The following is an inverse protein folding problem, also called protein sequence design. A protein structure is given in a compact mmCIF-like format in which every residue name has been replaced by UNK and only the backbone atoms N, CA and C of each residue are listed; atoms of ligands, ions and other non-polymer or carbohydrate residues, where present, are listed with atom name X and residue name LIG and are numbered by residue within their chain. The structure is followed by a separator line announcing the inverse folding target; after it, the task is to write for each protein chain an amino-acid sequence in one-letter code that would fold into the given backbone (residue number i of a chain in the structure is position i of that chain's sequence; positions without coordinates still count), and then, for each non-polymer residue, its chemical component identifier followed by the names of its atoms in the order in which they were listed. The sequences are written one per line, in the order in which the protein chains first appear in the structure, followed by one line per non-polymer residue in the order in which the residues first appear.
data_IF_276029648686
#
_entry.id   IF_276029648686
#
_cell.length_a   1.000
_cell.length_b   1.000
_cell.length_c   1.000
_cell.angle_alpha   90.00
_cell.angle_beta   90.00
_cell.angle_gamma   90.00
#
_symmetry.space_group_name_H-M   'P 1'
#
loop_
_entity.id
_entity.type
_entity.pdbx_description
1 polymer ?
#
# COMPACT_ATOMS: atom_id res chain seq x y z
N UNK A 1 10.95 -8.14 11.21
CA UNK A 1 9.94 -8.83 9.90
C UNK A 1 8.61 -8.05 10.27
N UNK A 2 8.25 -7.01 9.99
CA UNK A 2 6.97 -6.59 10.57
C UNK A 2 6.29 -6.36 8.75
N UNK A 3 5.10 -6.88 8.03
CA UNK A 3 4.91 -6.92 7.16
C UNK A 3 3.60 -6.22 7.17
N UNK A 4 3.58 -4.92 5.96
CA UNK A 4 2.32 -4.70 5.47
C UNK A 4 1.75 -4.73 4.09
N UNK A 5 0.54 -4.52 3.98
CA UNK A 5 0.35 -4.46 2.27
C UNK A 5 -0.31 -2.98 1.74
N UNK A 6 0.19 -2.72 0.81
CA UNK A 6 -0.80 -1.82 -0.38
C UNK A 6 -1.03 -2.61 -1.56
N UNK A 7 -2.48 -1.92 -1.85
CA UNK A 7 -3.08 -2.47 -2.95
C UNK A 7 -3.31 -1.42 -4.10
N UNK A 8 -2.62 -1.38 -5.22
CA UNK A 8 -2.81 -0.80 -6.38
C UNK A 8 -3.21 -1.41 -7.91
N UNK A 9 -3.04 -0.91 -9.11
CA UNK A 9 -3.35 -1.53 -10.14
C UNK A 9 -2.41 -1.60 -10.28
N UNK A 10 -2.19 -3.05 -11.40
CA UNK A 10 -1.32 -3.70 -12.31
C UNK A 10 -0.57 -2.40 -13.31
N UNK A 11 -1.45 -1.27 -13.87
CA UNK A 11 -0.94 -0.70 -14.75
C UNK A 11 0.15 0.42 -13.41
N UNK A 12 -0.49 0.73 -12.62
CA UNK A 12 0.06 1.51 -11.88
C UNK A 12 1.38 0.86 -11.40
N UNK A 13 1.30 -0.48 -10.85
CA UNK A 13 3.07 -0.64 -10.39
C UNK A 13 3.68 -1.01 -11.41
N UNK A 14 3.52 -1.28 -12.53
CA UNK A 14 4.90 -1.34 -13.65
C UNK A 14 4.92 -0.39 -14.14
N UNK A 15 4.07 0.68 -13.86
CA UNK A 15 5.28 2.25 -14.05
C UNK A 15 6.15 2.48 -13.40
N UNK A 16 5.49 1.94 -11.56
CA UNK A 16 6.38 1.92 -10.81
C UNK A 16 7.72 1.35 -10.58
N UNK A 17 7.65 -0.05 -11.51
CA UNK A 17 8.91 -0.41 -11.61
C UNK A 17 9.87 -0.01 -12.81
N UNK A 18 9.47 0.62 -13.88
CA UNK A 18 10.01 1.55 -14.85
C UNK A 18 10.48 2.55 -14.19
N UNK A 19 10.41 3.29 -13.53
CA UNK A 19 10.33 4.65 -12.64
C UNK A 19 11.51 4.21 -11.62
N UNK A 20 11.45 3.38 -10.71
CA UNK A 20 12.42 2.23 -10.22
C UNK A 20 11.99 3.04 -8.57
N UNK A 21 10.73 3.92 -8.27
CA UNK A 21 9.76 3.96 -7.18
C UNK A 21 8.11 4.17 -7.14
N UNK A 22 7.50 3.41 -6.29
CA UNK A 22 5.88 3.60 -6.48
C UNK A 22 5.78 4.39 -5.60
N UNK A 23 4.72 5.85 -6.47
CA UNK A 23 3.99 6.74 -5.36
C UNK A 23 2.60 7.00 -6.28
N UNK A 24 1.43 6.29 -4.66
CA UNK A 24 0.57 6.68 -4.93
C UNK A 24 -0.04 7.80 -4.92
N UNK A 25 -1.15 8.35 -5.96
CA UNK A 25 -1.77 9.76 -5.90
C UNK A 25 -2.27 10.28 -4.55
N UNK A 26 -2.52 9.32 -3.78
CA UNK A 26 -2.46 9.68 -2.18
C UNK A 26 -1.53 10.41 -1.39
N UNK A 27 -0.24 9.96 -1.72
CA UNK A 27 0.90 11.13 -1.43
C UNK A 27 1.01 12.12 -2.10
N UNK A 28 0.51 12.76 -2.90
CA UNK A 28 0.07 13.81 -3.67
C UNK A 28 -1.37 14.70 -3.40
N UNK A 29 -2.21 14.34 -2.27
CA UNK A 29 -3.20 14.57 -2.36
C UNK A 29 -3.76 14.60 -0.76
N UNK A 30 -2.78 13.82 0.05
CA UNK A 30 -2.86 13.26 1.14
C UNK A 30 -2.23 13.62 2.29
N UNK A 31 -1.02 13.13 1.70
CA UNK A 31 0.92 13.73 2.14
C UNK A 31 0.96 12.05 2.70
N UNK A 32 0.47 11.13 2.43
CA UNK A 32 0.72 9.61 2.54
C UNK A 32 0.13 8.68 1.78
N UNK A 33 0.91 7.66 1.77
CA UNK A 33 0.11 6.04 0.92
C UNK A 33 -0.51 5.31 2.25
N UNK A 34 -1.80 5.01 1.58
CA UNK A 34 -2.58 3.81 2.73
C UNK A 34 -1.96 2.76 2.40
N UNK A 35 -1.62 2.04 3.68
CA UNK A 35 -0.97 0.50 3.82
C UNK A 35 -2.39 -0.07 4.81
N UNK A 36 -2.17 -1.52 5.05
CA UNK A 36 -2.72 -2.12 5.60
C UNK A 36 -2.15 -3.43 6.11
N UNK A 37 -2.48 -3.91 7.17
CA UNK A 37 -2.29 -5.25 8.16
C UNK A 37 -2.92 -6.42 7.28
N UNK A 38 -2.43 -7.85 7.29
CA UNK A 38 -3.22 -8.23 6.61
C UNK A 38 -4.80 -9.24 6.65
N UNK A 39 -5.45 -8.51 8.28
CA UNK A 39 -6.26 -9.00 8.78
C UNK A 39 -7.25 -7.83 7.72
N UNK A 40 -6.34 -6.65 7.55
CA UNK A 40 -7.24 -5.39 6.65
C UNK A 40 -7.86 -5.60 5.33
N UNK A 41 -6.90 -6.48 4.59
CA UNK A 41 -7.32 -6.27 3.08
C UNK A 41 -8.42 -6.69 2.90
N UNK A 42 -8.90 -8.17 3.66
CA UNK A 42 -10.34 -7.94 2.82
C UNK A 42 -11.45 -7.08 2.93
N UNK A 43 -11.58 -6.29 3.93
CA UNK A 43 -12.51 -5.35 4.59
C UNK A 43 -11.72 -3.50 3.53
N UNK A 44 -10.43 -3.70 3.29
CA UNK A 44 -10.28 -2.46 2.11
C UNK A 44 -10.55 -2.98 1.00
N UNK A 45 -10.07 -4.26 0.43
CA UNK A 45 -10.53 -4.57 -0.95
C UNK A 45 -12.30 -4.47 -1.79
N UNK A 46 -12.67 -4.55 -0.56
CA UNK A 46 -14.48 -4.71 -0.60
C UNK A 46 -15.00 -3.45 0.13
N UNK A 47 -13.87 -2.33 0.04
CA UNK A 47 -14.67 -1.23 0.29
C UNK A 47 -14.63 -0.14 -0.60
N UNK A 48 -13.27 -0.41 -0.72
CA UNK A 48 -12.25 0.70 -1.69
C UNK A 48 -12.49 0.06 -3.61
N UNK A 49 -11.90 -0.75 -3.35
CA UNK A 49 -11.98 -2.05 -4.66
C UNK A 49 -13.07 -2.48 -4.82
N UNK A 50 -13.92 -2.61 -4.60
CA UNK A 50 -15.06 -3.28 -5.49
C UNK A 50 -15.23 -3.01 -6.43
N UNK A 51 -15.54 -4.36 -7.26
CA UNK A 51 -15.83 -3.85 -9.04
C UNK A 51 -14.69 -3.73 -10.06
N UNK A 52 -13.25 -3.73 -9.32
CA UNK A 52 -12.02 -3.01 -9.83
C UNK A 52 -11.20 -4.70 -10.37
N UNK A 53 -10.93 -4.29 -11.26
CA UNK A 53 -10.05 -5.73 -11.86
C UNK A 53 -8.46 -5.40 -11.82
N UNK A 54 -8.07 -5.92 -11.98
CA UNK A 54 -6.27 -5.75 -12.70
C UNK A 54 -5.67 -5.05 -11.37
N UNK A 55 -6.00 -5.58 -10.44
CA UNK A 55 -5.41 -5.29 -8.82
C UNK A 55 -4.65 -6.08 -8.73
N UNK A 56 -3.29 -5.23 -7.87
CA UNK A 56 -2.30 -6.16 -7.25
C UNK A 56 -2.39 -5.85 -5.24
N UNK A 57 -1.71 -6.30 -5.19
CA UNK A 57 -1.59 -6.69 -4.07
C UNK A 57 0.13 -6.44 -3.80
N UNK A 58 0.71 -5.57 -3.41
CA UNK A 58 2.07 -5.21 -2.70
C UNK A 58 2.69 -6.30 -1.37
N UNK A 59 3.23 -7.11 -1.36
CA UNK A 59 3.76 -7.11 0.53
C UNK A 59 4.89 -6.22 0.29
N UNK A 60 4.91 -5.40 1.51
CA UNK A 60 6.18 -4.91 1.60
C UNK A 60 6.22 -4.79 3.31
N UNK A 61 7.95 -5.12 3.02
CA UNK A 61 9.01 -5.58 4.49
C UNK A 61 9.10 -4.19 4.88
N UNK A 62 8.67 -3.90 5.99
CA UNK A 62 9.18 -2.65 6.84
C UNK A 62 10.42 -2.26 7.43
N UNK A 63 11.50 -3.09 7.38
CA UNK A 63 12.42 -3.12 7.81
C UNK A 63 13.14 -2.51 6.47
N UNK A 64 12.73 -2.69 4.81
CA UNK A 64 13.57 -1.98 4.11
C UNK A 64 12.85 -0.81 3.54
N UNK A 65 11.92 -0.18 4.27
CA UNK A 65 11.10 1.01 4.12
C UNK A 65 11.87 2.05 4.14
N UNK A 66 12.58 2.34 3.53
CA UNK A 66 13.30 3.85 3.52
C UNK A 66 12.29 5.10 3.73
N UNK A 67 10.60 5.42 3.73
CA UNK A 67 10.03 6.11 3.74
C UNK A 67 9.29 5.78 5.24
N UNK A 68 8.78 7.10 6.14
CA UNK A 68 8.53 6.90 6.95
C UNK A 68 6.52 6.19 7.82
N UNK A 69 7.10 5.10 8.11
CA UNK A 69 5.74 4.30 8.58
C UNK A 69 5.00 5.14 9.90
N UNK A 70 3.66 5.00 10.15
CA UNK A 70 2.93 5.93 11.44
C UNK A 70 1.81 5.07 11.00
N UNK A 71 1.43 4.63 12.26
CA UNK A 71 0.00 3.57 12.69
C UNK A 71 -0.82 5.13 13.45
N UNK A 72 -2.03 5.10 12.30
CA UNK A 72 -2.78 6.07 12.66
C UNK A 72 -4.55 6.13 12.30
N UNK A 73 -4.93 6.29 14.20
CA UNK A 73 -6.31 5.14 13.65
C UNK A 73 -7.31 6.40 12.98
N UNK A 74 -8.47 5.34 12.21
CA UNK A 74 -9.53 5.44 11.47
C UNK A 74 -10.25 5.23 12.17
N UNK A 75 -11.37 6.42 12.48
CA UNK A 75 -12.55 6.39 12.94
C UNK A 75 -13.54 5.88 12.55
N UNK A 76 -13.70 6.04 11.20
CA UNK A 76 -14.70 4.80 10.26
C UNK A 76 -14.84 3.52 10.59
N UNK A 77 -13.46 2.58 10.56
CA UNK A 77 -13.48 1.18 10.61
C UNK A 77 -12.75 1.11 12.56
N UNK A 78 -12.31 1.80 13.34
CA UNK A 78 -12.37 2.05 14.67
C UNK A 78 -10.99 0.92 15.06
N UNK A 79 -10.07 1.43 14.19
CA UNK A 79 -9.00 0.54 14.14
C UNK A 79 -7.18 1.09 13.58
N UNK A 80 -6.20 1.09 13.78
CA UNK A 80 -5.10 1.55 13.26
C UNK A 80 -4.60 1.47 11.97
N UNK A 81 -4.25 1.95 11.27
CA UNK A 81 -3.36 1.83 9.85
C UNK A 81 -2.50 2.20 9.37
N UNK A 82 -1.76 1.36 8.98
CA UNK A 82 -0.05 1.98 8.83
C UNK A 82 0.00 2.60 7.64
N UNK A 83 0.25 3.92 7.27
CA UNK A 83 0.36 5.18 6.44
C UNK A 83 2.08 5.23 6.10
N UNK A 84 2.28 5.47 4.79
CA UNK A 84 3.40 5.51 4.64
C UNK A 84 3.63 7.12 3.88
N UNK A 85 4.47 8.12 5.00
CA UNK A 85 4.67 9.23 4.40
C UNK A 85 5.96 8.93 3.77
N UNK A 86 5.59 9.26 2.18
CA UNK A 86 6.57 8.72 1.02
C UNK A 86 6.38 7.72 -0.25
N UNK A 87 7.48 8.05 -0.90
CA UNK A 87 7.39 6.87 -2.11
C UNK A 87 7.53 5.43 -1.67
N UNK A 88 7.46 4.71 -1.86
CA UNK A 88 7.89 2.81 -1.67
C UNK A 88 8.66 2.37 -2.75
N UNK A 89 10.14 2.74 -1.78
CA UNK A 89 11.30 1.67 -2.70
C UNK A 89 11.30 0.60 -3.17
N UNK A 90 11.43 -0.08 -4.68
CA UNK A 90 10.94 -0.95 -4.65
C UNK A 90 11.55 -2.33 -4.20
N UNK A 91 12.98 -1.67 -3.87
CA UNK A 91 13.55 -3.06 -2.28
C UNK A 91 12.83 -3.87 -1.12
N UNK A 92 11.90 -2.72 -0.96
CA UNK A 92 10.74 -2.93 0.13
C UNK A 92 9.54 -3.90 0.16
N UNK A 93 9.62 -4.03 -1.56
CA UNK A 93 8.14 -4.66 -1.61
C UNK A 93 8.65 -6.25 -2.63
N UNK A 94 8.33 -6.98 -1.57
CA UNK A 94 8.79 -8.66 -1.48
C UNK A 94 7.57 -9.53 -2.06
N UNK A 95 6.59 -9.16 -2.63
CA UNK A 95 5.98 -10.00 -3.07
C UNK A 95 4.93 -8.97 -4.09
N UNK A 96 4.67 -9.50 -5.07
CA UNK A 96 3.58 -8.97 -5.74
C UNK A 96 2.59 -10.24 -6.68
N UNK A 97 1.07 -9.82 -5.48
CA UNK A 97 0.44 -10.99 -5.63
C UNK A 97 -1.16 -10.49 -6.53
N UNK A 98 -1.39 -10.58 -7.75
CA UNK A 98 -2.68 -10.12 -8.46
C UNK A 98 -4.32 -10.80 -8.04
N UNK A 99 -4.86 -9.98 -7.75
CA UNK A 99 -6.38 -10.14 -7.14
C UNK A 99 -7.49 -10.24 -8.10
#
# INVERSE_FOLDING_TARGET
MAIIYHVTTVAAWNAAKEKGSYEDPSLAKEGFIHASEAQQVDGVLKRYFAGKTDLVKLTIDTDKLKSQLVYEWSPSVQEQFPHIYGPINLDAVISEDPL
#
